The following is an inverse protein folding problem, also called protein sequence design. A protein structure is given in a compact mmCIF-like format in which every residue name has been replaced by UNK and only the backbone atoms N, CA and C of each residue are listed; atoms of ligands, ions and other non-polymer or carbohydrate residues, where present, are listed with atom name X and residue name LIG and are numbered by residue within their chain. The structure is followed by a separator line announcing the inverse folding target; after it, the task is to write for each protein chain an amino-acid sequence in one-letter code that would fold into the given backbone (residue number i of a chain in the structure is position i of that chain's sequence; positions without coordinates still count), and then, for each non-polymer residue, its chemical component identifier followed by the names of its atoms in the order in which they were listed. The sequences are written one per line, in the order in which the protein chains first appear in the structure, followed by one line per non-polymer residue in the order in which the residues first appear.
data_IF_226793944908
#
_entry.id   IF_226793944908
#
_cell.length_a   1.000
_cell.length_b   1.000
_cell.length_c   1.000
_cell.angle_alpha   90.00
_cell.angle_beta   90.00
_cell.angle_gamma   90.00
#
_symmetry.space_group_name_H-M   'P 1'
#
loop_
_entity.id
_entity.type
_entity.pdbx_description
1 polymer ?
#
# COMPACT_ATOMS: atom_id res chain seq x y z
N UNK A 1 21.08 -27.83 3.15
CA UNK A 1 20.12 -28.36 2.22
C UNK A 1 18.83 -27.36 1.81
N UNK A 2 19.19 -26.73 1.15
CA UNK A 2 19.10 -25.19 0.82
C UNK A 2 19.13 -24.99 -0.80
N UNK A 3 18.66 -25.80 -1.68
CA UNK A 3 18.61 -25.25 -3.16
C UNK A 3 17.60 -26.47 -3.92
N UNK A 4 17.05 -27.41 -3.12
CA UNK A 4 15.58 -28.17 -3.71
C UNK A 4 14.07 -27.31 -3.32
N UNK A 5 14.61 -26.78 -2.28
CA UNK A 5 13.46 -26.39 -1.80
C UNK A 5 12.42 -24.74 -2.07
N UNK A 6 13.79 -24.08 -2.60
CA UNK A 6 13.05 -23.04 -2.85
C UNK A 6 12.78 -23.17 -4.50
N UNK A 7 13.56 -23.65 -5.44
CA UNK A 7 13.17 -24.13 -6.86
C UNK A 7 12.13 -24.79 -6.75
N UNK A 8 11.84 -25.75 -5.92
CA UNK A 8 10.07 -26.23 -5.76
C UNK A 8 8.47 -25.56 -5.32
N UNK A 9 9.29 -24.64 -4.65
CA UNK A 9 8.06 -23.21 -3.82
C UNK A 9 8.13 -22.15 -4.96
N UNK A 10 8.85 -21.58 -5.57
CA UNK A 10 8.59 -20.98 -7.40
C UNK A 10 8.01 -21.71 -8.13
N UNK A 11 8.21 -23.05 -8.24
CA UNK A 11 7.52 -23.93 -9.52
C UNK A 11 5.72 -23.85 -8.81
N UNK A 12 5.70 -24.02 -7.67
CA UNK A 12 4.24 -24.26 -7.25
C UNK A 12 3.52 -23.14 -7.06
N UNK A 13 3.95 -21.68 -6.74
CA UNK A 13 3.47 -20.37 -7.13
C UNK A 13 3.33 -20.31 -8.70
N UNK A 14 4.24 -20.30 -9.50
CA UNK A 14 3.68 -20.60 -11.13
C UNK A 14 2.48 -21.28 -11.07
N UNK A 15 2.65 -22.50 -11.06
CA UNK A 15 1.71 -23.31 -11.28
C UNK A 15 -0.01 -22.81 -11.04
N UNK A 16 0.40 -22.39 -9.63
CA UNK A 16 -0.78 -21.63 -8.70
C UNK A 16 -1.41 -20.70 -9.64
N UNK A 17 -0.57 -19.69 -9.79
CA UNK A 17 -1.01 -18.66 -11.20
C UNK A 17 -1.29 -19.01 -12.53
N UNK A 18 -1.19 -20.05 -12.85
CA UNK A 18 -1.52 -21.32 -14.23
C UNK A 18 -2.64 -21.36 -14.14
N UNK A 19 -2.91 -21.82 -13.31
CA UNK A 19 -4.21 -22.66 -12.75
C UNK A 19 -5.82 -21.86 -12.36
N UNK A 20 -5.08 -20.39 -12.08
CA UNK A 20 -5.64 -19.27 -11.57
C UNK A 20 -6.47 -18.78 -12.66
N UNK A 21 -5.33 -18.30 -13.74
CA UNK A 21 -5.21 -17.57 -14.97
C UNK A 21 -6.19 -18.67 -15.80
N UNK A 22 -6.69 -20.24 -15.98
CA UNK A 22 -7.45 -21.45 -16.73
C UNK A 22 -8.36 -21.01 -15.80
N UNK A 23 -8.94 -21.18 -14.81
CA UNK A 23 -10.38 -20.68 -14.05
C UNK A 23 -10.72 -19.76 -14.79
N UNK A 24 -10.05 -18.35 -14.47
CA UNK A 24 -10.58 -16.99 -15.13
C UNK A 24 -11.15 -17.16 -16.22
N UNK A 25 -10.54 -17.90 -17.52
CA UNK A 25 -10.98 -18.23 -18.88
C UNK A 25 -11.99 -18.64 -18.85
N UNK A 26 -12.53 -19.96 -18.28
CA UNK A 26 -13.34 -20.85 -18.08
C UNK A 26 -14.83 -19.75 -17.64
N UNK A 27 -14.42 -18.74 -16.45
CA UNK A 27 -15.41 -17.67 -16.03
C UNK A 27 -15.63 -17.09 -17.15
N UNK A 28 -14.59 -16.33 -18.17
CA UNK A 28 -15.08 -15.54 -19.24
C UNK A 28 -15.59 -16.03 -20.17
N UNK A 29 -15.71 -17.20 -20.53
CA UNK A 29 -16.45 -17.64 -21.86
C UNK A 29 -17.73 -18.33 -21.51
N UNK A 30 -18.27 -18.54 -20.51
CA UNK A 30 -19.78 -18.59 -20.35
C UNK A 30 -20.66 -17.09 -20.46
N UNK A 31 -20.90 -17.60 -21.78
CA UNK A 31 -22.21 -16.55 -22.28
C UNK A 31 -22.94 -15.89 -21.26
N UNK A 32 -22.96 -15.11 -21.39
CA UNK A 32 -24.33 -13.74 -20.47
C UNK A 32 -25.96 -14.54 -20.20
N UNK A 33 -26.65 -14.88 -19.87
CA UNK A 33 -27.82 -15.13 -19.88
C UNK A 33 -28.69 -13.92 -19.66
N UNK A 34 -29.43 -13.32 -20.53
CA UNK A 34 -30.44 -12.04 -20.52
C UNK A 34 -30.96 -12.13 -19.01
N UNK A 35 -31.55 -13.04 -18.45
CA UNK A 35 -32.17 -13.16 -16.94
C UNK A 35 -31.33 -12.60 -15.90
N UNK A 36 -30.04 -12.34 -15.67
CA UNK A 36 -29.60 -11.86 -14.59
C UNK A 36 -29.85 -10.49 -14.29
N UNK A 37 -30.36 -9.20 -15.19
CA UNK A 37 -29.90 -8.03 -15.30
C UNK A 37 -31.26 -7.33 -14.15
N UNK A 38 -31.23 -6.80 -13.34
CA UNK A 38 -32.00 -5.67 -12.98
C UNK A 38 -31.67 -4.34 -13.29
N UNK A 39 -32.77 -3.91 -13.42
CA UNK A 39 -33.08 -2.04 -13.43
C UNK A 39 -33.28 -1.63 -12.14
N UNK A 40 -32.79 -0.53 -11.90
CA UNK A 40 -33.19 0.33 -10.60
C UNK A 40 -32.57 1.37 -11.44
N UNK A 41 -33.40 2.65 -10.96
CA UNK A 41 -33.89 4.04 -11.14
C UNK A 41 -33.02 4.62 -9.71
N UNK A 42 -31.70 5.16 -9.49
CA UNK A 42 -31.87 6.55 -8.24
C UNK A 42 -32.43 7.08 -8.46
N UNK A 43 -33.72 7.24 -7.53
CA UNK A 43 -34.19 8.42 -7.48
C UNK A 43 -33.47 9.40 -6.63
N UNK A 44 -33.15 10.53 -6.60
CA UNK A 44 -32.70 11.52 -6.00
C UNK A 44 -33.75 11.77 -5.01
N UNK A 45 -33.58 11.40 -3.53
CA UNK A 45 -34.46 11.82 -2.14
C UNK A 45 -33.86 13.33 -2.39
N UNK A 46 -35.36 14.13 -2.46
CA UNK A 46 -35.26 15.46 -2.31
C UNK A 46 -36.44 16.15 -1.77
N UNK A 47 -36.32 16.32 -0.07
CA UNK A 47 -37.55 17.27 0.51
C UNK A 47 -37.54 18.24 -0.16
N UNK A 48 -39.01 18.62 -0.27
CA UNK A 48 -40.36 19.71 0.01
C UNK A 48 -39.77 20.85 -1.36
N UNK A 49 -40.67 21.17 -2.38
CA UNK A 49 -41.13 21.86 -3.00
C UNK A 49 -41.16 22.97 -3.74
N UNK A 50 -41.75 23.42 -5.05
CA UNK A 50 -41.81 24.26 -6.24
C UNK A 50 -40.31 24.41 -7.24
N UNK A 51 -40.40 24.39 -8.43
CA UNK A 51 -40.42 25.31 -9.15
C UNK A 51 -38.79 24.22 -10.00
N UNK A 52 -39.59 24.09 -11.60
CA UNK A 52 -38.28 23.79 -12.82
C UNK A 52 -38.12 22.53 -12.91
N UNK A 53 -38.67 21.94 -13.76
CA UNK A 53 -37.89 20.05 -14.02
C UNK A 53 -37.43 20.42 -15.09
N UNK A 54 -35.77 20.69 -14.27
CA UNK A 54 -34.62 20.62 -15.13
C UNK A 54 -34.01 18.35 -15.32
N UNK A 55 -34.52 17.89 -16.44
CA UNK A 55 -34.49 16.96 -16.78
C UNK A 55 -33.00 16.53 -16.98
N UNK A 56 -32.08 16.40 -15.79
CA UNK A 56 -30.86 16.01 -16.11
C UNK A 56 -31.26 14.46 -16.42
N UNK A 57 -30.52 13.90 -17.50
CA UNK A 57 -30.41 12.69 -18.07
C UNK A 57 -30.70 11.52 -16.94
N UNK A 58 -31.24 10.35 -16.83
CA UNK A 58 -31.41 9.48 -15.92
C UNK A 58 -30.61 8.48 -16.77
N UNK A 59 -29.10 8.66 -16.22
CA UNK A 59 -27.88 7.93 -16.53
C UNK A 59 -28.78 6.16 -15.69
N UNK A 60 -29.09 5.30 -16.74
CA UNK A 60 -29.33 4.03 -16.59
C UNK A 60 -28.55 3.58 -16.13
N UNK A 61 -28.06 3.04 -14.86
CA UNK A 61 -27.06 2.07 -14.48
C UNK A 61 -27.21 0.72 -14.47
N UNK A 62 -27.13 0.10 -15.62
CA UNK A 62 -27.44 -1.29 -15.70
C UNK A 62 -26.34 -2.16 -14.71
N UNK A 63 -26.71 -2.46 -13.43
CA UNK A 63 -25.81 -3.21 -12.69
C UNK A 63 -26.32 -4.78 -12.30
N UNK A 64 -25.55 -5.78 -12.41
CA UNK A 64 -26.27 -6.98 -12.26
C UNK A 64 -25.99 -7.25 -11.21
N UNK A 65 -26.05 -8.70 -10.97
CA UNK A 65 -26.31 -9.11 -9.21
C UNK A 65 -25.12 -9.57 -8.71
N UNK A 66 -24.27 -10.07 -10.21
CA UNK A 66 -22.44 -9.77 -10.22
C UNK A 66 -21.83 -8.70 -9.71
N UNK A 67 -22.43 -7.86 -10.11
CA UNK A 67 -21.45 -6.34 -9.98
C UNK A 67 -21.87 -6.06 -8.36
N UNK A 68 -22.57 -6.07 -7.93
CA UNK A 68 -23.79 -6.02 -6.83
C UNK A 68 -22.76 -6.75 -5.67
N UNK A 69 -22.53 -8.28 -6.23
CA UNK A 69 -21.68 -9.24 -4.80
C UNK A 69 -20.27 -8.95 -5.32
N UNK A 70 -19.73 -8.42 -6.38
CA UNK A 70 -18.74 -7.96 -5.87
C UNK A 70 -18.23 -6.85 -5.51
N UNK A 71 -19.24 -5.59 -5.21
CA UNK A 71 -19.14 -4.23 -4.86
C UNK A 71 -19.38 -4.90 -2.96
N UNK A 72 -19.88 -6.01 -2.96
CA UNK A 72 -19.88 -5.91 -1.37
C UNK A 72 -18.71 -6.40 -0.90
N UNK A 73 -18.37 -7.41 -1.64
CA UNK A 73 -17.21 -8.57 -1.13
C UNK A 73 -15.42 -7.00 -1.67
N UNK A 74 -15.86 -6.50 -2.34
CA UNK A 74 -15.00 -5.10 -2.19
C UNK A 74 -14.66 -4.44 -0.76
N UNK A 75 -16.19 -4.16 -0.67
CA UNK A 75 -16.34 -3.00 0.53
C UNK A 75 -15.81 -3.94 2.01
N UNK A 76 -16.18 -4.90 2.20
CA UNK A 76 -15.49 -5.88 3.21
C UNK A 76 -14.11 -6.29 3.24
N UNK A 77 -13.00 -6.18 1.75
CA UNK A 77 -12.19 -6.27 1.53
C UNK A 77 -11.14 -5.20 2.14
N UNK A 78 -11.62 -3.99 1.69
CA UNK A 78 -11.03 -2.56 2.19
C UNK A 78 -11.60 -2.49 3.61
N UNK A 79 -12.69 -2.51 4.25
CA UNK A 79 -12.93 -2.76 5.71
C UNK A 79 -11.75 -3.85 6.31
N UNK A 80 -11.77 -4.72 5.99
CA UNK A 80 -10.65 -5.69 6.63
C UNK A 80 -9.13 -4.87 6.54
N UNK A 81 -9.20 -4.44 5.19
CA UNK A 81 -7.56 -3.83 5.50
C UNK A 81 -7.74 -2.54 6.55
N UNK A 82 -8.37 -1.16 6.32
CA UNK A 82 -8.37 -0.44 7.48
C UNK A 82 -8.57 -0.84 8.43
N UNK A 83 -9.07 -2.25 8.95
CA UNK A 83 -9.16 -2.35 10.87
C UNK A 83 -8.69 -3.67 10.93
N UNK A 84 -7.23 -3.53 10.04
CA UNK A 84 -6.09 -4.90 9.95
C UNK A 84 -6.76 -6.25 10.74
N UNK A 85 -7.63 -6.84 9.94
CA UNK A 85 -8.25 -8.45 10.05
C UNK A 85 -7.10 -9.20 9.48
N UNK A 86 -7.29 -10.21 10.02
CA UNK A 86 -7.05 -11.27 9.27
C UNK A 86 -7.94 -11.72 8.09
N UNK A 87 -7.30 -12.44 6.98
CA UNK A 87 -7.51 -13.09 6.03
C UNK A 87 -8.19 -14.13 6.78
N UNK A 88 -7.97 -14.55 7.15
CA UNK A 88 -8.97 -15.64 8.08
C UNK A 88 -10.00 -15.45 8.58
N UNK A 89 -10.56 -14.16 8.90
CA UNK A 89 -11.98 -13.22 9.31
C UNK A 89 -12.58 -13.50 8.76
N UNK A 90 -12.29 -13.90 7.01
CA UNK A 90 -13.38 -13.77 6.06
C UNK A 90 -13.75 -15.43 5.91
N UNK A 91 -13.74 -16.48 6.83
CA UNK A 91 -14.25 -17.93 7.05
C UNK A 91 -15.55 -17.73 7.54
N UNK A 92 -16.69 -18.59 7.09
CA UNK A 92 -17.64 -18.32 6.81
C UNK A 92 -18.70 -17.07 6.79
N UNK A 93 -18.10 -16.06 6.18
CA UNK A 93 -18.70 -15.02 6.08
C UNK A 93 -20.50 -14.93 5.55
N UNK A 94 -20.42 -16.03 4.60
CA UNK A 94 -21.77 -16.05 3.66
C UNK A 94 -22.46 -16.24 5.02
N UNK A 95 -22.27 -17.53 5.93
CA UNK A 95 -23.16 -18.02 6.59
C UNK A 95 -23.24 -17.01 7.52
N UNK A 96 -22.62 -16.10 8.20
CA UNK A 96 -22.71 -15.39 9.13
C UNK A 96 -23.63 -14.33 8.57
N UNK A 97 -23.37 -14.00 7.40
CA UNK A 97 -24.47 -12.34 7.02
C UNK A 97 -25.60 -13.16 6.72
N UNK A 98 -26.05 -14.48 5.81
CA UNK A 98 -27.03 -15.13 5.63
C UNK A 98 -28.20 -15.13 7.28
N UNK A 99 -27.26 -15.46 8.36
CA UNK A 99 -27.89 -15.56 9.81
C UNK A 99 -28.25 -14.42 10.20
N UNK A 100 -27.36 -12.58 10.07
CA UNK A 100 -27.75 -12.12 10.55
C UNK A 100 -29.01 -10.89 9.29
N UNK A 101 -29.05 -11.35 8.44
CA UNK A 101 -29.89 -10.46 7.09
C UNK A 101 -30.65 -11.10 6.26
N UNK A 102 -30.67 -12.48 6.33
CA UNK A 102 -31.52 -13.46 5.55
C UNK A 102 -30.80 -13.90 4.34
N UNK A 103 -31.35 -14.24 3.64
CA UNK A 103 -31.01 -14.89 2.22
C UNK A 103 -31.40 -13.24 1.15
N UNK A 104 -30.48 -13.11 0.42
CA UNK A 104 -30.31 -12.36 -0.42
C UNK A 104 -29.71 -12.98 -1.81
N UNK A 105 -30.04 -12.31 -3.17
CA UNK A 105 -29.32 -12.54 -4.71
C UNK A 105 -28.19 -12.51 -4.51
N UNK A 106 -27.57 -11.00 -4.17
CA UNK A 106 -26.20 -11.05 -3.35
C UNK A 106 -25.20 -12.15 -2.58
N UNK A 107 -26.12 -12.19 -1.42
CA UNK A 107 -25.53 -13.68 -0.47
C UNK A 107 -25.31 -14.89 -1.15
N UNK A 108 -26.40 -15.05 -2.18
CA UNK A 108 -26.60 -16.53 -3.21
C UNK A 108 -25.15 -16.59 -3.72
N UNK A 109 -24.75 -15.05 -4.59
CA UNK A 109 -23.36 -15.31 -5.11
C UNK A 109 -22.25 -14.97 -4.43
N UNK A 110 -21.86 -14.58 -3.27
CA UNK A 110 -21.26 -14.33 -2.11
C UNK A 110 -20.08 -15.33 -1.80
N UNK A 111 -18.82 -15.22 -1.75
CA UNK A 111 -17.68 -16.20 -2.11
C UNK A 111 -16.69 -15.73 -1.37
N UNK A 112 -16.41 -14.21 -0.43
CA UNK A 112 -15.75 -14.17 -0.05
C UNK A 112 -14.85 -14.82 0.88
N UNK A 113 -13.64 -15.37 0.81
CA UNK A 113 -12.87 -16.34 1.45
C UNK A 113 -11.77 -16.09 1.43
N UNK A 114 -10.57 -16.33 2.29
CA UNK A 114 -9.42 -16.53 2.63
C UNK A 114 -8.56 -15.91 1.52
N UNK A 115 -8.91 -16.89 0.20
CA UNK A 115 -8.15 -16.98 -1.08
C UNK A 115 -8.66 -15.79 -1.94
N UNK A 116 -9.65 -15.28 -1.72
CA UNK A 116 -10.58 -14.59 -2.70
C UNK A 116 -10.28 -13.02 -2.26
N UNK A 117 -10.25 -12.59 -0.90
CA UNK A 117 -9.72 -11.52 0.19
C UNK A 117 -8.19 -10.70 -0.62
N UNK A 118 -7.47 -12.20 -0.36
CA UNK A 118 -5.70 -11.87 -0.86
C UNK A 118 -6.10 -11.62 -2.22
N UNK A 119 -6.59 -12.04 -3.04
CA UNK A 119 -6.54 -11.78 -4.50
C UNK A 119 -7.52 -10.31 -4.38
N UNK A 120 -8.17 -9.96 -4.47
CA UNK A 120 -8.77 -8.42 -4.38
C UNK A 120 -8.03 -7.56 -3.60
N UNK A 121 -7.08 -8.06 -2.79
CA UNK A 121 -6.29 -6.74 -2.42
C UNK A 121 -5.37 -7.17 -2.93
N UNK A 122 -4.61 -7.87 -3.40
CA UNK A 122 -3.27 -7.53 -4.25
C UNK A 122 -3.24 -7.10 -5.52
N UNK A 123 -4.52 -8.05 -6.65
CA UNK A 123 -4.79 -8.09 -7.56
C UNK A 123 -5.89 -6.74 -8.30
N UNK A 124 -6.53 -6.36 -7.55
CA UNK A 124 -7.31 -5.34 -7.24
C UNK A 124 -7.36 -3.98 -6.49
N UNK A 125 -7.25 -3.94 -5.30
CA UNK A 125 -7.42 -2.75 -4.54
C UNK A 125 -5.81 -2.33 -4.61
N UNK A 126 -5.11 -3.29 -4.47
CA UNK A 126 -3.05 -2.74 -4.61
C UNK A 126 -3.04 -1.97 -5.86
N UNK A 127 -2.78 -2.49 -7.49
CA UNK A 127 -3.14 -1.73 -8.41
C UNK A 127 -4.13 -0.76 -8.48
N UNK A 128 -5.13 -0.66 -7.89
CA UNK A 128 -6.28 0.79 -7.75
C UNK A 128 -5.69 1.88 -7.68
N UNK A 129 -5.04 1.56 -5.87
CA UNK A 129 -4.60 2.54 -5.26
C UNK A 129 -3.10 2.83 -5.39
N UNK A 130 -2.25 1.94 -5.98
CA UNK A 130 -0.63 2.94 -6.60
C UNK A 130 -0.96 3.55 -7.50
N UNK A 131 -2.31 3.13 -8.63
CA UNK A 131 -1.83 4.07 -9.91
C UNK A 131 -3.16 5.56 -8.99
N UNK A 132 -4.16 5.73 -8.26
CA UNK A 132 -4.15 7.13 -7.75
C UNK A 132 -3.41 7.54 -6.92
N UNK A 133 -2.19 6.61 -6.19
CA UNK A 133 -1.14 7.63 -5.69
C UNK A 133 -0.47 8.18 -6.68
N UNK A 134 0.20 7.84 -7.34
CA UNK A 134 0.38 8.11 -8.85
C UNK A 134 0.31 9.42 -9.24
N UNK A 135 -1.13 8.97 -9.56
CA UNK A 135 -1.88 10.69 -10.07
C UNK A 135 -1.54 11.51 -9.03
N UNK A 136 -1.61 11.11 -8.13
CA UNK A 136 -1.48 12.22 -6.82
C UNK A 136 -0.54 13.04 -6.64
N UNK A 137 0.55 12.22 -6.57
CA UNK A 137 2.10 12.82 -6.57
C UNK A 137 2.36 13.33 -7.78
N UNK A 138 1.63 12.95 -9.11
CA UNK A 138 1.89 13.71 -10.40
C UNK A 138 3.35 14.18 -10.74
N UNK A 139 3.55 15.67 -11.06
CA UNK A 139 5.13 15.78 -11.40
C UNK A 139 5.40 16.52 -9.99
N UNK A 140 4.89 16.83 -8.73
CA UNK A 140 5.77 17.41 -7.94
C UNK A 140 6.93 16.63 -7.59
N UNK A 141 7.59 17.56 -6.64
CA UNK A 141 8.87 17.23 -5.94
C UNK A 141 8.67 16.62 -4.95
N UNK A 142 9.56 15.49 -4.74
CA UNK A 142 9.43 14.71 -3.57
C UNK A 142 10.54 14.33 -2.72
N UNK A 143 10.20 14.09 -1.64
CA UNK A 143 11.68 13.83 -0.56
C UNK A 143 11.01 11.38 -0.84
N UNK A 144 12.16 10.83 -0.50
CA UNK A 144 12.36 9.76 -0.51
C UNK A 144 12.62 9.40 1.18
N UNK A 145 12.09 8.91 1.96
CA UNK A 145 12.09 8.82 3.00
C UNK A 145 12.14 6.86 3.46
N UNK A 146 13.40 6.59 4.52
CA UNK A 146 13.38 5.15 4.37
C UNK A 146 14.17 5.40 5.62
N UNK A 147 13.51 4.16 6.24
CA UNK A 147 14.56 3.14 8.03
C UNK A 147 14.30 2.44 7.87
N UNK A 148 15.23 2.11 8.53
CA UNK A 148 15.46 0.01 9.19
C UNK A 148 15.15 0.12 10.17
N UNK A 149 14.74 -1.10 10.00
CA UNK A 149 14.39 -2.00 11.93
C UNK A 149 14.45 -3.51 11.39
N UNK A 150 14.34 -4.29 12.86
CA UNK A 150 14.69 -5.47 12.53
C UNK A 150 13.35 -6.24 13.58
N UNK A 151 12.51 -6.73 12.99
CA UNK A 151 11.50 -7.07 13.53
C UNK A 151 11.60 -8.33 14.75
N UNK A 152 10.50 -8.72 15.24
CA UNK A 152 10.47 -9.44 16.43
C UNK A 152 10.89 -10.88 16.02
N UNK A 153 11.54 -11.55 14.78
CA UNK A 153 11.54 -12.50 14.06
C UNK A 153 13.06 -12.37 13.80
N UNK A 154 13.64 -11.50 14.45
CA UNK A 154 15.19 -11.34 13.57
C UNK A 154 15.77 -10.84 12.54
N UNK A 155 14.50 -10.49 11.30
CA UNK A 155 14.33 -10.06 10.43
C UNK A 155 14.72 -8.57 10.24
N UNK A 156 15.87 -8.22 9.04
CA UNK A 156 16.04 -6.65 8.87
C UNK A 156 14.34 -6.25 7.77
N UNK A 157 14.16 -5.37 8.04
CA UNK A 157 13.29 -4.58 6.65
C UNK A 157 13.37 -3.07 6.55
N UNK A 158 13.43 -2.78 5.23
CA UNK A 158 13.47 -1.58 4.93
C UNK A 158 12.54 -1.09 4.52
N UNK A 159 11.36 -0.14 5.30
CA UNK A 159 10.68 0.60 4.76
C UNK A 159 11.00 1.80 4.21
N UNK A 160 10.27 2.19 3.21
CA UNK A 160 10.27 2.97 2.22
C UNK A 160 8.71 3.84 2.51
N UNK A 161 8.78 4.80 2.29
CA UNK A 161 7.80 5.81 1.75
C UNK A 161 7.92 7.59 1.03
N UNK A 162 7.42 8.18 0.36
CA UNK A 162 7.51 9.00 -0.58
C UNK A 162 6.84 10.30 0.41
N UNK A 163 6.76 11.14 0.73
CA UNK A 163 6.56 12.81 0.91
C UNK A 163 6.80 13.84 -0.37
N UNK A 164 5.48 14.16 -0.28
CA UNK A 164 5.00 15.04 -1.41
C UNK A 164 4.37 16.39 -0.84
N UNK A 165 4.12 17.36 -1.74
CA UNK A 165 2.70 18.38 -1.43
C UNK A 165 1.79 18.19 -2.52
N UNK A 166 0.62 17.40 -1.54
CA UNK A 166 -0.50 17.17 -2.44
C UNK A 166 -1.76 18.55 -2.90
N UNK A 167 -1.76 18.48 -3.99
CA UNK A 167 -2.64 20.24 -4.75
C UNK A 167 -3.47 20.19 -4.34
N UNK A 168 -4.60 18.72 -4.11
CA UNK A 168 -5.57 18.11 -3.85
C UNK A 168 -6.08 19.11 -2.66
N UNK A 169 -5.21 18.51 -1.47
CA UNK A 169 -5.43 18.59 -0.27
C UNK A 169 -4.77 19.72 0.23
N UNK A 170 -3.75 20.38 -0.62
CA UNK A 170 -3.37 21.78 -0.34
C UNK A 170 -2.02 21.21 0.92
N UNK A 171 -1.53 20.28 1.02
CA UNK A 171 -0.76 19.91 2.34
C UNK A 171 0.16 18.58 2.01
N UNK A 172 1.22 18.99 2.91
CA UNK A 172 2.67 17.34 2.72
C UNK A 172 1.67 16.69 3.31
N UNK A 173 1.70 15.21 2.11
CA UNK A 173 1.43 13.87 2.61
C UNK A 173 2.56 13.36 2.70
N UNK A 174 2.57 12.31 3.13
CA UNK A 174 3.67 11.25 3.35
C UNK A 174 2.91 9.63 3.56
N UNK A 175 2.62 9.07 2.46
CA UNK A 175 2.62 7.60 1.80
C UNK A 175 4.09 6.54 2.09
N UNK A 176 3.05 5.80 2.26
CA UNK A 176 4.21 4.39 2.24
C UNK A 176 4.29 3.97 0.51
N UNK A 177 5.08 3.03 0.25
CA UNK A 177 5.78 2.81 -1.23
C UNK A 177 5.91 0.55 -0.95
N UNK A 178 7.03 0.71 -0.47
CA UNK A 178 7.01 -0.97 0.09
C UNK A 178 8.05 -1.09 0.91
N UNK A 179 8.26 -1.99 1.67
CA UNK A 179 8.77 -2.87 2.78
C UNK A 179 9.35 -4.24 2.48
N UNK A 180 10.56 -4.15 2.12
CA UNK A 180 11.53 -4.78 1.91
C UNK A 180 12.33 -5.61 2.84
N UNK A 181 12.16 -7.25 2.95
CA UNK A 181 12.83 -8.05 3.75
C UNK A 181 14.37 -7.88 3.56
N UNK A 182 15.70 -7.17 4.22
CA UNK A 182 16.91 -7.40 3.65
C UNK A 182 17.56 -8.32 4.55
N UNK A 183 18.90 -9.00 4.10
CA UNK A 183 19.63 -9.93 4.98
C UNK A 183 20.78 -9.07 5.44
N UNK A 184 20.94 -8.44 4.54
CA UNK A 184 22.07 -7.22 4.62
C UNK A 184 21.94 -6.01 4.61
N UNK A 185 22.34 -4.92 5.24
CA UNK A 185 21.95 -3.48 5.25
C UNK A 185 23.25 -2.78 4.61
N UNK A 186 24.18 -2.88 3.46
CA UNK A 186 25.05 -2.39 3.17
C UNK A 186 24.50 -1.16 2.17
N UNK A 187 25.53 0.34 2.11
CA UNK A 187 25.00 1.43 1.30
C UNK A 187 24.58 1.02 0.09
N UNK A 188 25.36 -0.07 -0.52
CA UNK A 188 24.93 -0.34 -2.08
C UNK A 188 23.58 -1.17 -2.03
N UNK A 189 23.19 -2.19 -1.28
CA UNK A 189 22.41 -3.05 -1.12
C UNK A 189 21.18 -2.13 -0.93
N UNK A 190 20.91 -1.00 -0.12
CA UNK A 190 19.75 0.11 0.70
C UNK A 190 19.46 0.56 -0.97
N UNK A 191 20.98 1.23 -1.41
CA UNK A 191 20.69 2.23 -2.46
C UNK A 191 19.98 1.36 -3.77
N UNK A 192 20.33 0.15 -4.21
CA UNK A 192 20.19 -0.70 -5.12
C UNK A 192 18.19 -0.84 -4.78
N UNK A 193 18.18 -0.95 -3.92
CA UNK A 193 16.53 -1.43 -3.29
C UNK A 193 15.88 0.30 -3.19
N UNK A 194 16.36 1.45 -3.28
CA UNK A 194 15.90 2.52 -3.31
C UNK A 194 15.56 2.92 -4.67
N UNK A 195 16.20 2.41 -5.79
CA UNK A 195 15.87 2.38 -7.12
C UNK A 195 15.15 1.83 -7.53
N UNK A 196 14.90 0.74 -7.00
CA UNK A 196 13.86 -0.75 -7.11
C UNK A 196 12.58 0.20 -6.32
N UNK A 197 12.42 0.66 -5.56
CA UNK A 197 11.31 1.04 -5.44
C UNK A 197 10.61 2.47 -5.86
N UNK A 198 11.69 3.78 -6.72
CA UNK A 198 11.51 4.48 -7.66
C UNK A 198 10.75 4.28 -8.44
N UNK A 199 11.49 2.78 -9.34
CA UNK A 199 11.01 2.48 -10.20
C UNK A 199 9.74 1.64 -10.12
N UNK A 200 9.37 0.82 -9.33
CA UNK A 200 8.09 0.25 -8.72
C UNK A 200 6.74 1.50 -8.76
N UNK A 201 7.41 2.21 -8.45
CA UNK A 201 6.40 3.48 -8.20
C UNK A 201 6.10 4.23 -8.98
N UNK A 202 7.22 4.33 -9.92
CA UNK A 202 7.58 4.97 -11.20
C UNK A 202 7.54 6.39 -11.24
N UNK A 203 8.41 6.48 -10.43
CA UNK A 203 9.21 7.78 -9.31
C UNK A 203 10.34 8.52 -10.58
N UNK A 204 10.16 9.67 -10.64
CA UNK A 204 11.29 10.31 -11.71
C UNK A 204 12.71 10.32 -10.99
N UNK A 205 13.58 10.35 -10.96
CA UNK A 205 14.72 10.69 -10.26
C UNK A 205 14.93 12.50 -10.90
N UNK A 206 14.37 13.10 -11.67
CA UNK A 206 14.58 14.02 -11.73
C UNK A 206 13.65 14.95 -10.68
N UNK A 207 12.86 14.84 -10.09
CA UNK A 207 11.83 15.27 -9.31
C UNK A 207 12.43 14.71 -7.49
N UNK A 208 13.44 13.74 -7.15
CA UNK A 208 13.80 13.61 -6.19
C UNK A 208 14.49 14.91 -5.69
N UNK A 209 14.07 15.40 -4.59
CA UNK A 209 14.33 16.85 -3.90
C UNK A 209 15.16 16.11 -2.73
N UNK A 210 15.43 14.97 -2.19
CA UNK A 210 16.10 14.86 -0.45
C UNK A 210 16.02 13.67 -0.28
N UNK A 211 16.78 12.74 0.26
CA UNK A 211 16.48 11.57 0.91
C UNK A 211 16.44 11.79 2.88
N UNK A 212 15.41 11.30 2.96
CA UNK A 212 15.19 11.33 4.81
C UNK A 212 15.71 10.05 5.02
N UNK A 213 16.82 10.00 6.01
CA UNK A 213 17.64 9.08 7.05
C UNK A 213 17.54 9.06 8.10
N UNK A 214 18.41 7.82 8.58
CA UNK A 214 19.05 8.51 9.77
C UNK A 214 20.45 8.68 10.33
N UNK A 215 21.04 8.90 10.95
CA UNK A 215 22.97 9.15 11.36
C UNK A 215 23.46 7.87 11.20
N UNK A 216 23.59 6.95 11.15
CA UNK A 216 24.40 5.79 10.77
C UNK A 216 25.41 6.09 9.54
N UNK A 217 26.81 5.23 9.80
CA UNK A 217 27.48 5.65 8.29
C UNK A 217 27.11 5.12 6.67
N UNK A 218 26.45 4.31 6.87
CA UNK A 218 25.70 3.31 5.82
C UNK A 218 25.26 4.20 5.21
N UNK A 219 24.15 5.61 5.92
CA UNK A 219 23.10 5.94 5.27
C UNK A 219 23.59 7.33 5.10
N UNK A 220 24.89 7.73 5.70
CA UNK A 220 25.41 8.72 5.05
C UNK A 220 26.09 8.28 3.52
N UNK A 221 26.25 7.06 3.37
CA UNK A 221 27.19 6.78 2.74
C UNK A 221 26.46 6.34 1.00
N UNK A 222 24.96 6.09 1.67
CA UNK A 222 23.83 5.89 0.65
C UNK A 222 23.70 7.35 0.14
N UNK A 223 23.49 8.55 1.05
CA UNK A 223 22.96 9.94 0.18
C UNK A 223 24.20 10.04 -0.51
N UNK A 224 25.45 10.01 0.05
CA UNK A 224 26.81 10.21 -1.02
C UNK A 224 26.44 9.78 -2.46
N UNK A 225 26.22 8.58 -2.67
CA UNK A 225 25.76 7.70 -3.95
C UNK A 225 24.94 8.26 -4.59
N UNK A 226 23.39 8.38 -3.88
CA UNK A 226 22.62 8.38 -4.97
C UNK A 226 22.78 10.46 -5.33
N UNK A 227 23.27 11.32 -4.50
CA UNK A 227 23.51 12.22 -4.77
C UNK A 227 24.76 12.70 -5.90
N UNK A 228 26.05 11.87 -5.95
CA UNK A 228 26.95 11.60 -7.08
C UNK A 228 25.73 11.20 -8.18
N UNK A 229 25.04 10.07 -8.14
CA UNK A 229 24.54 9.74 -9.11
C UNK A 229 23.22 10.77 -9.93
N UNK A 230 22.88 11.84 -9.22
CA UNK A 230 22.14 12.70 -9.66
C UNK A 230 23.01 13.77 -10.28
N UNK A 231 23.92 13.72 -9.22
CA UNK A 231 25.09 15.39 -10.23
C UNK A 231 25.12 14.90 -11.83
N UNK A 232 25.66 13.52 -11.60
CA UNK A 232 25.94 13.01 -12.87
C UNK A 232 24.81 12.97 -14.14
N UNK A 233 23.74 12.98 -13.59
CA UNK A 233 22.50 12.50 -14.59
C UNK A 233 21.97 13.82 -14.81
N UNK A 234 21.45 14.74 -14.14
CA UNK A 234 20.49 16.17 -13.88
C UNK A 234 21.23 17.10 -13.50
N UNK A 235 22.77 17.54 -13.37
CA UNK A 235 23.49 18.30 -13.12
C UNK A 235 23.21 19.35 -11.69
N UNK A 236 22.48 18.61 -10.94
CA UNK A 236 21.63 19.41 -9.83
C UNK A 236 21.88 18.01 -8.65
N UNK A 237 22.63 18.27 -7.32
CA UNK A 237 22.28 17.43 -6.31
C UNK A 237 21.21 17.10 -5.84
N UNK A 238 20.97 16.26 -4.38
CA UNK A 238 20.01 16.47 -3.38
C UNK A 238 20.11 17.36 -2.71
N UNK A 239 19.21 18.14 -1.91
CA UNK A 239 19.21 19.14 -1.30
C UNK A 239 19.24 17.96 0.42
N UNK A 240 19.97 18.73 1.25
CA UNK A 240 20.64 18.43 2.34
C UNK A 240 20.58 18.86 3.68
N UNK A 241 19.50 18.62 4.11
CA UNK A 241 19.03 19.15 5.61
C UNK A 241 18.92 18.70 6.55
N UNK A 242 20.14 17.52 6.40
CA UNK A 242 20.88 17.04 7.60
C UNK A 242 20.14 15.61 7.26
N UNK A 243 19.58 15.23 9.09
CA UNK A 243 19.10 13.59 9.30
C UNK A 243 17.79 13.79 10.38
N UNK A 244 17.25 12.63 10.86
CA UNK A 244 16.73 12.20 11.19
C UNK A 244 16.41 13.31 12.70
N UNK A 245 15.91 13.96 12.89
CA UNK A 245 15.48 15.39 14.26
C UNK A 245 14.89 14.24 15.31
N UNK A 246 14.28 13.23 15.33
CA UNK A 246 13.97 12.69 16.12
C UNK A 246 15.20 11.36 17.09
N UNK A 247 15.77 10.98 16.10
CA UNK A 247 16.76 10.33 16.54
C UNK A 247 18.10 10.90 17.32
N UNK A 248 18.35 12.20 16.50
CA UNK A 248 19.08 13.24 17.28
C UNK A 248 18.40 13.73 18.94
N UNK A 249 17.34 13.88 19.02
CA UNK A 249 17.10 14.31 20.44
C UNK A 249 16.94 12.60 21.18
N UNK A 250 16.60 11.76 20.75
CA UNK A 250 16.27 10.50 21.51
C UNK A 250 17.63 10.16 22.00
N UNK A 251 18.98 10.23 20.99
CA UNK A 251 20.15 9.74 21.87
C UNK A 251 20.50 11.23 22.50
N UNK A 252 20.23 12.37 22.46
CA UNK A 252 20.47 13.22 23.65
C UNK A 252 19.98 12.97 24.96
N UNK A 253 18.89 12.75 24.70
CA UNK A 253 17.80 12.48 26.35
C UNK A 253 18.55 11.17 27.07
N UNK A 254 18.58 10.23 26.31
CA UNK A 254 19.27 8.54 26.60
C UNK A 254 20.94 8.88 27.13
N UNK A 255 21.69 10.01 26.63
CA UNK A 255 22.79 9.59 27.08
C UNK A 255 22.81 10.98 28.16
N UNK A 256 21.92 11.82 28.34
CA UNK A 256 21.48 12.62 29.90
C UNK A 256 21.24 11.90 30.90
N UNK A 257 20.63 10.73 30.47
CA UNK A 257 20.30 9.88 31.67
C UNK A 257 20.94 8.89 32.27
N UNK A 258 21.94 8.66 31.49
CA UNK A 258 22.80 7.86 31.39
C UNK A 258 24.37 8.54 32.61
N UNK A 259 24.16 9.81 32.25
CA UNK A 259 25.29 10.55 33.08
C UNK A 259 24.64 10.96 34.35
N UNK A 260 22.96 11.49 34.21
CA UNK A 260 22.59 11.42 35.04
C UNK A 260 22.14 10.99 36.21
N UNK A 261 22.47 9.44 35.96
CA UNK A 261 22.35 8.10 36.81
C UNK A 261 23.45 7.79 37.25
N UNK A 262 24.61 8.01 36.68
CA UNK A 262 26.47 7.94 36.84
C UNK A 262 26.71 8.99 38.17
N UNK A 263 26.17 10.46 38.12
CA UNK A 263 26.05 11.45 39.11
C UNK A 263 25.10 11.36 40.27
N UNK A 264 24.06 10.25 39.99
CA UNK A 264 23.42 10.28 41.14
C UNK A 264 24.05 9.15 42.24
N UNK A 265 24.78 8.23 41.39
CA UNK A 265 25.19 6.82 41.60
C UNK A 265 26.54 6.74 42.37
N UNK A 266 27.41 7.75 41.98
CA UNK A 266 28.92 8.37 42.76
C UNK A 266 28.74 9.17 43.62
N UNK A 267 27.54 9.48 44.09
CA UNK A 267 27.70 10.49 45.20
C UNK A 267 28.14 12.23 44.93
N UNK A 268 27.87 13.08 44.97
CA UNK A 268 28.34 14.29 45.18
C UNK A 268 29.49 13.87 46.09
N UNK A 269 30.43 15.08 46.50
CA UNK A 269 31.61 14.87 47.14
C UNK A 269 31.09 15.01 48.34
#
# INVERSE_FOLDING_TARGET
MTSKDTKSENGRQKLNQVIMRRTARKNMTAQKSVGQMRLTSIGASSSSATGVLNESPSVLQLCSVRDQTTRAELIWTMKSVASNFSASSCYDLKATFQAMFGLSNVLQNFSLRRTKITYLITEALAPYFKNEQRKEIGNSYFTLLYDETTNAAGRKELHTAVRYWCEPTNCVVTQHLETFFIGKARSDDLLRKLNEVMSNASLPSSNLLMLGSNRPNVNKAVLKKMDQELLKSRKKGLVNIGTCNIHTTHNAFRKSMKELDTFLNVGLP
#
